data_IF_217814883163
#
_entry.id   IF_217814883163
#
_cell.length_a   1.000
_cell.length_b   1.000
_cell.length_c   1.000
_cell.angle_alpha   90.00
_cell.angle_beta   90.00
_cell.angle_gamma   90.00
#
_symmetry.space_group_name_H-M   'P 1'
#
loop_
_entity.id
_entity.type
_entity.pdbx_description
1 polymer ?
#
# COMPACT_ATOMS: atom_id res chain seq x y z
N UNK A 1 -0.10 -7.49 13.89
CA UNK A 1 -1.30 -7.32 13.99
C UNK A 1 -2.17 -7.49 12.25
N UNK A 2 -3.93 -7.69 12.67
CA UNK A 2 -4.10 -7.77 11.24
C UNK A 2 -5.59 -7.83 11.27
N UNK A 3 -6.08 -6.93 10.42
CA UNK A 3 -7.52 -6.65 10.37
C UNK A 3 -8.13 -6.46 9.06
N UNK A 4 -9.45 -7.15 8.35
CA UNK A 4 -9.78 -6.57 7.33
C UNK A 4 -10.02 -5.20 6.94
N UNK A 5 -9.50 -5.14 5.63
CA UNK A 5 -9.74 -3.63 5.29
C UNK A 5 -11.09 -3.07 5.37
N UNK A 6 -12.32 -3.88 4.98
CA UNK A 6 -13.56 -3.15 4.86
C UNK A 6 -14.21 -2.89 6.52
N UNK A 7 -13.28 -3.57 7.38
CA UNK A 7 -13.75 -3.67 9.21
C UNK A 7 -12.52 -1.78 9.87
N UNK A 8 -12.19 -1.88 8.80
CA UNK A 8 -10.93 -0.88 9.54
C UNK A 8 -11.61 0.45 10.84
N UNK A 9 -11.20 0.66 11.65
CA UNK A 9 -12.06 1.90 12.26
C UNK A 9 -10.48 2.37 13.16
N UNK A 10 -10.99 3.60 13.22
CA UNK A 10 -10.05 4.63 13.96
C UNK A 10 -9.14 4.05 15.48
N UNK A 11 -10.07 3.01 16.06
CA UNK A 11 -9.68 2.45 17.31
C UNK A 11 -8.91 1.31 17.05
N UNK A 12 -8.51 0.51 15.80
CA UNK A 12 -7.91 -0.32 15.28
C UNK A 12 -6.85 0.25 14.67
N UNK A 13 -6.53 1.58 14.37
CA UNK A 13 -5.10 2.22 14.01
C UNK A 13 -4.71 2.58 15.23
N UNK A 14 -5.22 3.14 15.96
CA UNK A 14 -5.10 3.84 17.26
C UNK A 14 -4.33 2.45 18.14
N UNK A 15 -4.87 1.58 18.00
CA UNK A 15 -4.30 -0.14 18.72
C UNK A 15 -3.37 -0.11 18.30
N UNK A 16 -2.67 -0.13 16.91
CA UNK A 16 -1.71 -0.62 15.92
C UNK A 16 -0.55 0.08 16.03
N UNK A 17 -0.63 1.46 16.38
CA UNK A 17 0.09 2.79 16.58
C UNK A 17 0.74 2.18 17.72
N UNK A 18 -0.20 2.13 18.92
CA UNK A 18 0.24 2.05 20.66
C UNK A 18 0.46 0.54 21.07
N UNK A 19 0.82 -0.31 20.35
CA UNK A 19 0.41 -1.74 20.72
C UNK A 19 1.56 -2.62 20.01
N UNK A 20 1.06 -2.20 18.79
CA UNK A 20 2.18 -2.63 17.90
C UNK A 20 3.74 -1.69 17.04
N UNK A 21 3.53 -0.25 16.86
CA UNK A 21 4.58 0.59 16.64
C UNK A 21 4.95 0.27 15.65
N UNK A 22 5.11 -0.74 14.88
CA UNK A 22 5.50 -0.76 13.43
C UNK A 22 4.66 0.28 12.18
N UNK A 23 5.23 0.13 10.81
CA UNK A 23 4.39 0.94 9.59
C UNK A 23 3.19 0.28 9.74
N UNK A 24 1.73 1.35 9.39
CA UNK A 24 0.56 0.61 9.35
C UNK A 24 0.59 0.67 7.38
N UNK A 25 0.83 -0.36 7.07
CA UNK A 25 0.49 -0.73 5.64
C UNK A 25 -1.12 -1.51 5.25
N UNK A 26 -1.58 -1.29 4.15
CA UNK A 26 -2.65 -1.55 3.24
C UNK A 26 -1.73 -2.58 2.38
N UNK A 27 -2.34 -4.11 2.62
CA UNK A 27 -1.86 -5.06 1.99
C UNK A 27 -2.99 -5.63 0.85
N UNK A 28 -2.70 -5.56 -0.75
CA UNK A 28 -3.68 -5.90 -1.59
C UNK A 28 -3.12 -6.72 -2.64
N UNK A 29 -3.81 -7.51 -3.05
CA UNK A 29 -3.63 -8.51 -3.71
C UNK A 29 -3.14 -8.05 -5.40
N UNK A 30 -2.09 -9.01 -5.76
CA UNK A 30 -1.70 -8.59 -7.40
C UNK A 30 -2.56 -8.13 -8.62
N UNK A 31 -4.41 -9.25 -8.51
CA UNK A 31 -4.67 -8.71 -9.68
C UNK A 31 -5.59 -7.23 -8.97
N UNK A 32 -5.85 -7.01 -8.20
CA UNK A 32 -6.21 -5.62 -7.73
C UNK A 32 -5.56 -5.12 -7.78
N UNK A 33 -4.33 -4.68 -7.37
CA UNK A 33 -3.27 -3.90 -7.78
C UNK A 33 -3.00 -3.94 -9.49
N UNK A 34 -2.82 -4.83 -10.10
CA UNK A 34 -2.85 -4.50 -11.85
C UNK A 34 -4.17 -4.13 -12.44
N UNK A 35 -5.52 -4.24 -11.63
CA UNK A 35 -6.65 -3.63 -12.24
C UNK A 35 -6.44 -2.03 -11.83
N UNK A 36 -5.84 -1.65 -10.41
CA UNK A 36 -5.84 -0.22 -10.29
C UNK A 36 -4.15 0.39 -11.04
N UNK A 37 -3.94 -0.56 -11.72
CA UNK A 37 -2.85 0.10 -12.28
C UNK A 37 -1.12 0.22 -11.48
N UNK A 38 -1.06 -0.15 -10.00
CA UNK A 38 -0.11 -0.11 -9.48
C UNK A 38 1.03 -0.97 -9.52
N UNK A 39 2.36 -0.36 -9.56
CA UNK A 39 3.59 -1.39 -9.66
C UNK A 39 4.09 -1.19 -8.41
N UNK A 40 5.24 -2.47 -7.94
CA UNK A 40 6.20 -2.09 -6.86
C UNK A 40 7.08 -1.08 -6.80
N UNK A 41 7.22 -0.11 -5.84
CA UNK A 41 8.07 0.83 -5.55
C UNK A 41 9.60 0.58 -6.01
N UNK A 42 10.37 -0.12 -6.02
CA UNK A 42 11.47 -0.34 -6.55
C UNK A 42 11.49 -1.03 -8.31
N UNK A 43 10.17 -1.07 -8.97
CA UNK A 43 10.05 -0.94 -10.08
C UNK A 43 9.89 0.66 -10.72
N UNK A 44 8.85 1.51 -9.99
CA UNK A 44 9.04 2.43 -10.29
C UNK A 44 10.27 3.33 -9.97
N UNK A 45 11.16 3.05 -8.91
CA UNK A 45 12.37 4.03 -8.37
C UNK A 45 13.25 3.85 -9.85
N UNK A 46 13.48 2.08 -9.91
CA UNK A 46 14.81 1.72 -10.87
C UNK A 46 14.35 1.80 -12.17
N UNK A 47 13.21 2.34 -12.45
CA UNK A 47 13.01 2.65 -14.01
C UNK A 47 12.75 4.37 -14.27
N UNK A 48 12.84 5.10 -13.02
CA UNK A 48 12.77 6.49 -13.00
C UNK A 48 13.76 6.71 -13.72
N UNK A 49 14.33 8.05 -14.57
CA UNK A 49 15.06 9.03 -15.13
C UNK A 49 15.41 10.28 -14.14
N UNK A 50 14.65 10.03 -12.82
CA UNK A 50 15.05 11.16 -11.91
C UNK A 50 16.31 10.59 -10.94
N UNK A 51 16.89 9.24 -11.06
CA UNK A 51 17.76 9.04 -10.08
C UNK A 51 18.81 8.85 -11.06
N UNK A 52 19.95 8.85 -10.59
CA UNK A 52 21.33 9.04 -11.07
C UNK A 52 21.46 7.05 -11.05
N UNK A 53 22.76 7.05 -11.56
CA UNK A 53 23.09 5.54 -11.56
C UNK A 53 23.86 5.03 -10.10
N UNK A 54 24.38 5.96 -9.48
CA UNK A 54 25.11 6.11 -7.68
C UNK A 54 23.15 6.27 -7.03
N UNK A 55 22.54 6.92 -7.03
CA UNK A 55 21.55 6.34 -6.18
C UNK A 55 20.46 5.29 -6.43
N UNK A 56 20.48 4.89 -7.44
CA UNK A 56 20.11 3.70 -7.82
C UNK A 56 20.89 2.32 -6.95
N UNK A 57 22.05 2.12 -6.64
CA UNK A 57 22.62 1.44 -5.67
C UNK A 57 21.74 1.35 -4.42
N UNK A 58 21.08 2.59 -3.98
CA UNK A 58 20.35 2.42 -2.61
C UNK A 58 18.77 1.87 -3.20
N UNK A 59 18.02 1.45 -4.49
CA UNK A 59 17.46 0.73 -4.50
C UNK A 59 17.32 -1.05 -3.96
N UNK A 60 16.70 -1.35 -3.21
CA UNK A 60 16.57 -2.65 -2.50
C UNK A 60 16.78 -3.50 -3.35
N UNK A 61 17.64 -4.78 -3.82
CA UNK A 61 17.87 -5.76 -4.59
C UNK A 61 16.89 -6.73 -3.63
N UNK A 62 17.26 -7.97 -3.71
CA UNK A 62 16.50 -9.39 -2.78
C UNK A 62 16.76 -8.92 -1.40
N UNK A 63 16.12 -9.11 -0.16
CA UNK A 63 15.93 -9.01 1.11
C UNK A 63 17.32 -10.66 1.22
N UNK A 64 17.42 -10.79 2.30
CA UNK A 64 18.26 -11.79 2.80
C UNK A 64 17.65 -12.88 2.32
N UNK A 65 16.07 -13.01 2.61
CA UNK A 65 15.16 -14.03 2.42
C UNK A 65 14.85 -14.73 1.11
N UNK A 66 15.33 -14.03 0.38
CA UNK A 66 15.37 -13.78 -1.33
C UNK A 66 14.28 -13.36 -2.33
N UNK A 67 13.27 -12.07 -1.05
CA UNK A 67 12.48 -11.31 -2.10
C UNK A 67 12.34 -9.85 -1.90
N UNK A 68 11.84 -9.49 -3.19
CA UNK A 68 11.60 -8.24 -2.92
C UNK A 68 10.84 -7.34 -1.97
N UNK A 69 11.29 -6.28 -1.51
CA UNK A 69 10.03 -5.89 -0.65
C UNK A 69 8.66 -5.39 -1.66
N UNK A 70 7.57 -5.54 -1.06
CA UNK A 70 6.45 -5.56 -1.63
C UNK A 70 5.64 -3.65 -1.35
N UNK A 71 6.38 -3.12 -1.18
CA UNK A 71 5.82 -1.75 -0.98
C UNK A 71 5.57 -1.30 -2.76
N UNK A 72 4.45 -0.62 -2.57
CA UNK A 72 4.12 0.74 -3.59
C UNK A 72 3.77 2.07 -3.01
N UNK A 73 3.30 2.35 -3.98
CA UNK A 73 2.83 3.91 -3.61
C UNK A 73 2.43 4.18 -2.32
N UNK A 74 2.36 5.36 -1.37
CA UNK A 74 1.56 6.00 -0.47
C UNK A 74 0.31 6.31 -0.57
N UNK A 75 -0.31 6.12 -0.41
CA UNK A 75 -1.93 6.29 -0.22
C UNK A 75 -2.79 7.71 0.70
N UNK A 76 -3.52 8.94 0.54
CA UNK A 76 -4.62 9.61 1.45
C UNK A 76 -5.74 9.66 0.37
N UNK A 77 -7.16 9.51 1.20
CA UNK A 77 -8.28 9.48 0.88
C UNK A 77 -8.14 10.76 0.34
N UNK A 78 -8.67 11.38 -0.81
CA UNK A 78 -9.30 13.19 -0.98
C UNK A 78 -9.78 14.18 0.23
N UNK A 79 -10.87 12.93 0.66
CA UNK A 79 -11.66 13.57 1.77
C UNK A 79 -10.48 13.83 3.03
N UNK A 80 -9.76 13.56 3.07
CA UNK A 80 -8.78 13.45 4.45
C UNK A 80 -8.03 15.06 4.67
N UNK A 81 -7.49 15.23 5.71
CA UNK A 81 -7.06 16.56 5.79
C UNK A 81 -5.86 16.41 5.87
N UNK A 82 -4.97 16.27 6.70
CA UNK A 82 -3.57 15.86 6.86
C UNK A 82 -3.44 14.27 6.48
N UNK A 83 -4.03 13.15 6.77
CA UNK A 83 -4.17 12.25 6.34
C UNK A 83 -3.32 11.18 7.39
N UNK A 84 -2.99 11.73 8.26
CA UNK A 84 -1.98 11.06 9.48
C UNK A 84 -3.23 10.41 10.51
N UNK A 85 -4.31 11.60 10.64
CA UNK A 85 -4.91 10.70 11.73
C UNK A 85 -5.62 9.58 11.60
N UNK A 86 -5.59 8.62 12.82
CA UNK A 86 -6.51 7.65 13.16
C UNK A 86 -7.33 7.59 12.05
N UNK A 87 -8.31 8.76 12.45
CA UNK A 87 -9.33 8.67 11.18
C UNK A 87 -9.15 8.62 9.83
N UNK A 88 -8.59 9.67 9.37
CA UNK A 88 -7.68 9.73 8.50
C UNK A 88 -7.62 8.51 7.46
N UNK A 89 -6.70 7.59 8.10
CA UNK A 89 -5.79 6.75 8.10
C UNK A 89 -6.90 5.68 8.01
N UNK A 90 -8.08 5.57 8.87
CA UNK A 90 -9.49 4.77 8.87
C UNK A 90 -10.01 4.70 7.52
N UNK A 91 -10.22 6.22 7.75
CA UNK A 91 -11.19 6.43 6.11
C UNK A 91 -10.17 5.97 4.75
N UNK A 92 -9.01 6.22 4.35
CA UNK A 92 -8.30 6.21 3.36
C UNK A 92 -8.49 4.39 3.32
N UNK A 93 -8.00 3.16 3.88
CA UNK A 93 -8.11 2.24 4.22
C UNK A 93 -9.57 1.51 3.37
N UNK A 94 -10.64 2.01 4.64
CA UNK A 94 -11.88 1.80 4.31
C UNK A 94 -12.15 1.95 2.70
N UNK A 95 -12.05 3.21 2.49
CA UNK A 95 -12.24 3.51 1.27
C UNK A 95 -12.04 2.58 0.28
N UNK A 96 -10.51 2.40 0.24
CA UNK A 96 -9.85 1.69 -0.49
C UNK A 96 -10.33 -0.03 -0.98
N UNK A 97 -10.54 -0.54 0.45
CA UNK A 97 -11.37 -2.15 0.28
C UNK A 97 -12.79 -1.41 -0.10
N UNK A 98 -13.64 -0.32 -0.33
CA UNK A 98 -14.99 -0.48 -1.18
C UNK A 98 -14.92 -0.12 -2.20
N UNK A 99 -13.88 0.12 -3.17
CA UNK A 99 -13.11 -0.24 -4.56
C UNK A 99 -13.55 -1.26 -4.97
N UNK A 100 -13.41 -2.58 -4.12
CA UNK A 100 -14.01 -3.79 -4.67
C UNK A 100 -15.39 -3.79 -5.61
N UNK A 101 -16.26 -2.84 -4.79
CA UNK A 101 -17.69 -3.11 -4.98
C UNK A 101 -17.90 -2.19 -6.59
N UNK A 102 -16.98 -1.33 -6.94
CA UNK A 102 -17.15 -0.58 -7.80
C UNK A 102 -16.64 -0.89 -9.44
N UNK A 103 -17.80 -0.89 -10.20
CA UNK A 103 -17.24 -1.43 -11.72
C UNK A 103 -15.99 -0.70 -12.50
N UNK A 104 -16.01 0.15 -11.98
CA UNK A 104 -14.61 0.76 -13.04
C UNK A 104 -13.68 1.33 -11.85
N UNK A 105 -13.04 0.43 -10.95
CA UNK A 105 -11.83 0.30 -9.95
C UNK A 105 -11.14 1.45 -10.07
N UNK A 106 -10.77 1.44 -11.44
CA UNK A 106 -9.48 2.45 -11.53
C UNK A 106 -9.74 3.80 -11.95
N UNK A 107 -11.06 4.55 -12.50
CA UNK A 107 -10.99 5.30 -12.44
C UNK A 107 -11.88 6.45 -11.16
N UNK A 108 -11.96 5.44 -10.06
CA UNK A 108 -12.85 5.53 -9.08
C UNK A 108 -11.38 5.83 -7.89
N UNK A 109 -10.28 4.47 -8.15
CA UNK A 109 -9.45 5.08 -7.38
C UNK A 109 -8.56 6.20 -7.85
N UNK A 110 -7.99 6.66 -9.23
CA UNK A 110 -7.24 7.78 -9.47
C UNK A 110 -8.07 8.96 -9.55
N UNK A 111 -9.46 9.26 -9.01
CA UNK A 111 -10.67 10.06 -8.46
C UNK A 111 -10.91 9.98 -7.32
N UNK A 112 -10.12 9.52 -6.64
CA UNK A 112 -10.90 9.66 -4.72
C UNK A 112 -9.46 9.39 -4.04
N UNK A 113 -8.36 9.16 -4.45
CA UNK A 113 -7.16 8.80 -4.26
C UNK A 113 -5.78 9.83 -4.36
N UNK A 114 -4.86 10.34 -3.60
CA UNK A 114 -3.95 11.29 -3.80
C UNK A 114 -2.49 10.50 -3.04
N UNK A 115 -1.54 11.05 -4.25
CA UNK A 115 -0.01 10.12 -3.48
C UNK A 115 0.74 11.50 -3.85
N UNK A 116 1.59 11.33 -2.96
CA UNK A 116 2.43 10.87 -1.64
C UNK A 116 1.32 10.71 -0.43
N UNK A 117 0.89 9.64 0.12
CA UNK A 117 0.06 10.21 1.75
C UNK A 117 1.09 8.91 2.93
N UNK A 118 -0.16 8.99 4.00
CA UNK A 118 0.44 8.67 5.00
C UNK A 118 -0.46 7.21 5.49
N UNK A 119 -0.33 6.46 3.92
CA UNK A 119 -0.57 4.68 3.83
C UNK A 119 -0.51 3.72 2.81
N UNK A 120 0.93 3.42 3.37
CA UNK A 120 1.67 2.78 1.92
C UNK A 120 1.16 1.33 1.69
N UNK A 121 0.65 1.16 1.27
CA UNK A 121 0.30 0.16 -0.41
C UNK A 121 0.94 -1.02 -0.21
N UNK A 122 0.92 -2.43 0.56
CA UNK A 122 2.04 -3.50 -0.36
C UNK A 122 1.13 -4.33 -1.30
N UNK A 123 1.63 -4.59 -2.24
CA UNK A 123 1.48 -5.90 -3.19
C UNK A 123 1.49 -7.04 -3.13
N UNK A 124 0.61 -7.84 -2.78
CA UNK A 124 0.62 -9.33 -2.60
C UNK A 124 1.53 -9.94 -3.83
N UNK A 125 2.43 -10.95 -3.90
CA UNK A 125 2.94 -12.10 -4.79
C UNK A 125 1.91 -12.56 -5.54
N UNK A 126 1.79 -12.65 -6.76
CA UNK A 126 1.07 -13.66 -7.79
C UNK A 126 1.50 -15.17 -6.98
N UNK A 127 0.91 -15.88 -7.23
CA UNK A 127 0.33 -17.01 -6.18
C UNK A 127 0.51 -17.01 -4.81
N UNK A 128 0.69 -15.72 -4.10
CA UNK A 128 0.38 -15.75 -2.52
C UNK A 128 1.76 -16.59 -1.98
N UNK A 129 1.45 -17.43 -1.09
CA UNK A 129 2.19 -17.62 0.08
C UNK A 129 2.81 -19.30 -0.89
N UNK A 130 2.36 -19.37 -2.46
CA UNK A 130 3.28 -20.30 -2.60
C UNK A 130 4.91 -20.09 -3.46
N UNK A 131 4.27 -18.33 -3.86
CA UNK A 131 5.26 -17.39 -4.37
C UNK A 131 6.48 -16.98 -3.32
N UNK A 132 5.52 -16.00 -2.19
CA UNK A 132 6.42 -15.51 -1.19
C UNK A 132 5.42 -15.91 0.08
N UNK A 133 6.50 -15.85 1.22
CA UNK A 133 5.85 -16.50 2.91
C UNK A 133 6.29 -15.08 3.53
N UNK A 134 5.48 -13.94 2.97
CA UNK A 134 5.67 -12.97 4.45
C UNK A 134 4.30 -12.56 4.43
N UNK A 135 3.71 -11.37 5.43
CA UNK A 135 2.76 -11.14 6.32
C UNK A 135 1.54 -10.22 5.22
N UNK A 136 2.75 -9.75 3.81
CA UNK A 136 1.67 -9.31 2.27
C UNK A 136 1.27 -10.27 2.15
#
# INVERSE_FOLDING_TARGET
MVVAAEYVTPEHIARMRLHAGGLLCLAINHSFANKLGLQYMHDILSESSYFDSTSKEMIMGLAPYGDHPTFSISINHYQTYTGITDRDRALTIREMANLQNVENQRNKFVSSFKTPGHVPILIASDGLLSTRRGHT
#
